data_IF_569514015365
#
_entry.id   IF_569514015365
#
_cell.length_a   1.000
_cell.length_b   1.000
_cell.length_c   1.000
_cell.angle_alpha   90.00
_cell.angle_beta   90.00
_cell.angle_gamma   90.00
#
_symmetry.space_group_name_H-M   'P 1'
#
loop_
_entity.id
_entity.type
_entity.pdbx_description
1 polymer ?
#
# COMPACT_ATOMS: atom_id res chain seq x y z
N UNK A 1 -7.37 -13.71 13.57
CA UNK A 1 -6.02 -14.19 13.03
C UNK A 1 -5.23 -13.24 13.54
N UNK A 2 -3.89 -13.65 13.33
CA UNK A 2 -2.87 -13.00 14.30
C UNK A 2 -1.84 -12.58 12.41
N UNK A 3 -1.23 -11.46 13.02
CA UNK A 3 -0.27 -10.68 11.86
C UNK A 3 0.43 -11.83 11.24
N UNK A 4 1.49 -12.96 11.86
CA UNK A 4 2.36 -13.79 11.47
C UNK A 4 1.64 -14.63 10.11
N UNK A 5 0.38 -15.74 11.27
CA UNK A 5 -0.24 -16.22 10.13
C UNK A 5 -0.48 -15.88 9.14
N UNK A 6 -1.12 -14.00 8.96
CA UNK A 6 -1.51 -13.63 7.56
C UNK A 6 -0.51 -13.25 6.89
N UNK A 7 0.44 -13.25 6.77
CA UNK A 7 1.76 -12.85 6.51
C UNK A 7 2.34 -14.35 5.47
N UNK A 8 2.18 -15.16 6.56
CA UNK A 8 3.16 -16.49 5.76
C UNK A 8 1.89 -17.14 5.09
N UNK A 9 0.44 -16.92 5.08
CA UNK A 9 -0.45 -16.90 4.17
C UNK A 9 -0.35 -16.39 2.84
N UNK A 10 -0.12 -15.12 2.72
CA UNK A 10 0.19 -14.67 1.77
C UNK A 10 1.35 -14.71 1.54
N UNK A 11 2.63 -14.95 1.79
CA UNK A 11 3.70 -15.43 1.32
C UNK A 11 3.45 -16.86 0.69
N UNK A 12 3.12 -17.89 1.18
CA UNK A 12 3.01 -19.22 0.28
C UNK A 12 2.56 -18.92 -0.99
N UNK A 13 1.65 -17.68 -1.27
CA UNK A 13 0.56 -17.58 -2.82
C UNK A 13 2.08 -17.49 -3.59
N UNK A 14 2.97 -16.39 -3.11
CA UNK A 14 4.16 -15.85 -3.73
C UNK A 14 4.67 -17.48 -4.29
N UNK A 15 5.16 -18.27 -3.09
CA UNK A 15 5.64 -18.96 -3.33
C UNK A 15 5.33 -20.21 -4.58
N UNK A 16 4.29 -20.09 -3.95
CA UNK A 16 3.27 -21.15 -4.80
C UNK A 16 3.38 -20.10 -6.47
N UNK A 17 3.18 -19.48 -6.94
CA UNK A 17 3.14 -18.79 -8.37
C UNK A 17 4.26 -18.56 -9.02
N UNK A 18 5.42 -18.98 -8.09
CA UNK A 18 6.99 -19.47 -8.70
C UNK A 18 7.13 -17.39 -8.46
N UNK A 19 6.68 -16.75 -8.26
CA UNK A 19 7.08 -15.29 -7.75
C UNK A 19 8.24 -14.68 -6.45
N UNK A 20 8.67 -16.07 -5.65
CA UNK A 20 8.65 -15.26 -4.39
C UNK A 20 10.00 -14.48 -4.44
N UNK A 21 10.08 -14.08 -3.36
CA UNK A 21 11.31 -12.80 -2.95
C UNK A 21 12.53 -13.28 -3.22
N UNK A 22 12.93 -13.36 -4.52
CA UNK A 22 14.71 -13.20 -4.22
C UNK A 22 15.31 -11.88 -4.31
N UNK A 23 15.84 -12.32 -2.56
CA UNK A 23 16.53 -10.52 -2.64
C UNK A 23 18.06 -10.39 -3.09
N UNK A 24 18.18 -11.77 -3.99
CA UNK A 24 19.45 -11.03 -4.97
C UNK A 24 19.15 -10.56 -6.10
N UNK A 25 18.16 -11.12 -6.84
CA UNK A 25 17.35 -10.23 -8.04
C UNK A 25 17.08 -9.10 -7.97
N UNK A 26 16.27 -8.68 -6.66
CA UNK A 26 15.97 -6.97 -6.87
C UNK A 26 17.38 -6.55 -5.40
N UNK A 27 18.37 -7.30 -5.50
CA UNK A 27 19.48 -6.25 -5.05
C UNK A 27 20.25 -5.89 -6.98
N UNK A 28 20.07 -6.79 -7.87
CA UNK A 28 20.52 -6.82 -9.05
C UNK A 28 19.77 -5.92 -9.76
N UNK A 29 18.61 -6.13 -9.75
CA UNK A 29 17.38 -4.39 -10.53
C UNK A 29 17.97 -3.31 -10.37
N UNK A 30 17.83 -3.21 -8.84
CA UNK A 30 18.31 -2.03 -8.14
C UNK A 30 19.47 -1.45 -8.51
N UNK A 31 20.79 -2.17 -8.92
CA UNK A 31 22.14 -1.85 -9.31
C UNK A 31 22.09 -1.28 -10.67
N UNK A 32 21.31 -1.70 -12.00
CA UNK A 32 21.78 -1.82 -13.10
C UNK A 32 21.19 -0.78 -13.82
N UNK A 33 19.70 0.03 -13.27
CA UNK A 33 18.68 0.77 -13.57
C UNK A 33 19.85 2.33 -13.64
N UNK A 34 20.99 2.21 -13.03
CA UNK A 34 21.28 3.53 -12.56
C UNK A 34 21.90 5.08 -13.41
N UNK A 35 21.06 5.21 -13.98
CA UNK A 35 21.33 6.68 -14.74
C UNK A 35 19.92 7.62 -14.95
N UNK A 36 18.86 6.85 -14.33
CA UNK A 36 17.55 8.35 -14.53
C UNK A 36 16.69 8.00 -13.75
N UNK A 37 16.86 8.72 -11.97
CA UNK A 37 15.64 8.89 -10.77
C UNK A 37 15.55 7.49 -10.34
N UNK A 38 15.71 7.52 -8.43
CA UNK A 38 14.86 6.66 -7.50
C UNK A 38 15.64 5.60 -7.61
N UNK A 39 16.68 5.51 -7.23
CA UNK A 39 17.56 4.08 -6.62
C UNK A 39 17.04 4.06 -4.90
N UNK A 40 15.77 3.90 -4.23
CA UNK A 40 15.10 2.88 -3.26
C UNK A 40 14.88 1.68 -3.05
N UNK A 41 13.38 1.30 -4.00
CA UNK A 41 12.12 1.13 -3.62
C UNK A 41 12.18 -0.63 -3.76
N UNK A 42 13.18 -1.24 -3.83
CA UNK A 42 13.39 -2.86 -3.71
C UNK A 42 13.91 -3.42 -2.27
N UNK A 43 14.61 -2.99 -1.79
CA UNK A 43 14.97 -3.02 -0.48
C UNK A 43 13.57 -3.10 0.10
N UNK A 44 12.90 -2.28 0.27
CA UNK A 44 11.99 -1.42 1.11
C UNK A 44 10.74 -2.36 1.57
N UNK A 45 10.67 -3.41 0.43
CA UNK A 45 9.63 -4.31 1.06
C UNK A 45 9.41 -5.73 2.02
N UNK A 46 10.48 -6.22 1.85
CA UNK A 46 10.48 -7.12 2.95
C UNK A 46 11.19 -6.30 4.23
N UNK A 47 11.61 -5.30 4.37
CA UNK A 47 12.40 -4.55 5.47
C UNK A 47 11.34 -3.50 5.81
N UNK A 48 10.48 -2.62 5.78
CA UNK A 48 9.25 -1.57 5.99
C UNK A 48 8.34 -2.67 6.72
N UNK A 49 7.94 -4.05 6.10
CA UNK A 49 6.94 -4.91 6.86
C UNK A 49 7.03 -5.26 8.17
N UNK A 50 8.29 -5.41 8.28
CA UNK A 50 8.98 -6.06 9.33
C UNK A 50 9.06 -5.26 10.70
N UNK A 51 9.48 -3.81 10.24
CA UNK A 51 9.74 -2.63 11.07
C UNK A 51 8.98 -1.53 11.12
N UNK A 52 8.41 -1.15 10.41
CA UNK A 52 7.43 -0.37 10.23
C UNK A 52 5.56 -0.28 10.26
N UNK A 53 5.18 -1.24 10.07
CA UNK A 53 3.58 -1.64 9.82
C UNK A 53 3.29 -2.69 9.54
N UNK A 54 2.20 -3.57 9.85
CA UNK A 54 1.72 -4.39 9.58
C UNK A 54 1.02 -4.62 8.64
N UNK A 55 0.23 -5.44 7.79
CA UNK A 55 -1.07 -5.34 7.12
C UNK A 55 -2.69 -4.85 8.33
N UNK A 56 -2.17 -6.00 9.56
CA UNK A 56 -3.47 -5.86 10.58
C UNK A 56 -3.24 -4.18 10.99
N UNK A 57 -2.23 -3.71 11.35
CA UNK A 57 -1.63 -2.84 11.51
C UNK A 57 -2.54 -1.13 10.55
N UNK A 58 -2.21 -1.48 9.76
CA UNK A 58 -2.72 -0.89 8.23
C UNK A 58 -4.28 -0.57 8.47
N UNK A 59 -4.99 -1.71 8.55
CA UNK A 59 -6.35 -2.50 8.65
C UNK A 59 -7.08 -1.50 9.78
N UNK A 60 -6.59 -1.53 11.02
CA UNK A 60 -7.10 -0.99 12.07
C UNK A 60 -6.91 0.68 12.28
N UNK A 61 -5.60 1.21 11.55
CA UNK A 61 -5.72 2.59 11.18
C UNK A 61 -6.50 2.93 10.09
N UNK A 62 -6.97 2.66 9.46
CA UNK A 62 -8.17 2.71 8.52
C UNK A 62 -9.34 2.50 8.92
N UNK A 63 -9.46 1.74 10.01
CA UNK A 63 -10.59 1.32 10.74
C UNK A 63 -11.64 0.37 9.78
N UNK A 64 -10.91 -0.73 8.68
CA UNK A 64 -11.42 -1.18 7.37
C UNK A 64 -12.53 -2.21 8.00
N UNK A 65 -13.73 -1.87 7.05
CA UNK A 65 -14.77 -3.15 7.35
C UNK A 65 -15.34 -3.33 5.80
N UNK A 66 -16.29 -4.37 5.92
CA UNK A 66 -16.60 -5.02 4.90
C UNK A 66 -17.52 -4.61 3.87
N UNK A 67 -18.11 -3.04 3.99
CA UNK A 67 -18.70 -2.01 3.25
C UNK A 67 -17.60 -1.14 2.37
N UNK A 68 -16.29 -1.39 2.95
CA UNK A 68 -15.22 -0.81 2.49
C UNK A 68 -14.78 -1.04 1.18
N UNK A 69 -14.26 -0.11 -0.02
CA UNK A 69 -13.28 -0.50 -1.09
C UNK A 69 -12.22 -0.14 -0.70
N UNK A 70 -11.29 -1.32 -0.33
CA UNK A 70 -9.56 -0.34 -0.43
C UNK A 70 -8.83 -0.44 -1.26
N UNK A 71 -7.96 0.99 -1.28
CA UNK A 71 -6.94 0.74 -2.48
C UNK A 71 -5.48 0.98 -1.91
N UNK A 72 -4.54 0.45 -2.45
CA UNK A 72 -3.11 0.21 -2.13
C UNK A 72 -2.41 0.87 -3.49
N UNK A 73 -2.10 2.03 -2.59
CA UNK A 73 -0.86 3.31 -3.90
C UNK A 73 0.11 3.05 -3.87
N UNK A 74 0.82 2.33 -4.84
CA UNK A 74 2.17 1.54 -4.80
C UNK A 74 2.08 -0.02 -3.97
N UNK A 75 1.33 -0.49 -4.61
CA UNK A 75 0.97 -1.89 -3.96
C UNK A 75 2.24 -2.83 -3.85
N UNK A 76 3.24 -2.28 -4.98
CA UNK A 76 3.94 -3.27 -5.56
C UNK A 76 3.81 -4.73 -5.72
N UNK A 77 4.19 -6.12 -5.02
CA UNK A 77 3.56 -7.57 -5.27
C UNK A 77 2.29 -7.50 -4.58
N UNK A 78 1.65 -6.72 -4.49
CA UNK A 78 0.07 -6.41 -3.93
C UNK A 78 0.06 -7.69 -2.37
N UNK A 79 1.14 -7.77 -1.41
CA UNK A 79 0.88 -8.10 -0.10
C UNK A 79 0.23 -7.73 0.46
N UNK A 80 -0.32 -6.49 1.02
CA UNK A 80 -1.26 -5.87 1.57
C UNK A 80 -2.76 -6.04 1.12
N UNK A 81 -2.94 -6.31 -0.71
CA UNK A 81 -4.41 -6.06 -0.80
C UNK A 81 -4.47 -7.39 -0.71
N UNK A 82 -3.57 -8.72 -0.52
CA UNK A 82 -4.27 -9.97 -1.42
C UNK A 82 -4.35 -10.86 1.08
N UNK A 83 -3.51 -9.60 1.38
CA UNK A 83 -3.84 -9.75 2.98
C UNK A 83 -5.19 -9.12 3.24
N UNK A 84 -5.42 -8.48 2.70
CA UNK A 84 -7.30 -7.23 3.03
C UNK A 84 -8.09 -8.58 2.67
N UNK A 85 -7.79 -9.18 1.30
CA UNK A 85 -8.74 -10.11 0.98
C UNK A 85 -8.93 -11.31 1.56
N UNK A 86 -7.98 -12.08 1.88
CA UNK A 86 -7.42 -13.23 3.19
C UNK A 86 -8.34 -12.40 4.51
N UNK A 87 -8.31 -11.78 5.46
CA UNK A 87 -8.55 -11.33 6.19
C UNK A 87 -10.33 -10.97 5.97
N UNK A 88 -10.72 -10.84 4.68
CA UNK A 88 -12.54 -10.29 4.37
C UNK A 88 -12.65 -9.06 4.99
N UNK A 89 -11.45 -8.06 5.40
CA UNK A 89 -11.80 -7.36 6.20
C UNK A 89 -12.52 -6.04 5.20
N UNK A 90 -12.72 -6.31 3.53
CA UNK A 90 -12.95 -4.99 2.71
C UNK A 90 -13.73 -5.79 2.03
N UNK A 91 -14.96 -5.27 1.60
CA UNK A 91 -16.01 -5.53 0.54
C UNK A 91 -14.70 -5.99 -0.88
N UNK A 92 -13.68 -4.50 -0.90
CA UNK A 92 -12.79 -5.08 -2.25
C UNK A 92 -11.98 -4.48 -1.95
N UNK A 93 -10.28 -5.71 -2.33
CA UNK A 93 -9.06 -4.84 -2.30
C UNK A 93 -8.56 -4.30 -3.52
N UNK A 94 -7.75 -3.42 -3.51
CA UNK A 94 -7.52 -3.05 -5.11
C UNK A 94 -5.90 -2.47 -4.97
N UNK A 95 -4.80 -2.98 -5.39
CA UNK A 95 -3.65 -2.74 -5.70
C UNK A 95 -3.32 -1.94 -7.28
N UNK A 96 -2.83 -1.00 -7.13
CA UNK A 96 -2.22 -0.09 -7.91
C UNK A 96 -1.02 0.17 -8.07
N UNK A 97 0.19 -0.48 -9.10
CA UNK A 97 1.27 -0.61 -9.41
C UNK A 97 1.85 -0.02 -10.78
N UNK A 98 2.97 0.63 -10.49
CA UNK A 98 3.26 1.14 -11.45
C UNK A 98 4.16 -0.01 -12.21
N UNK A 99 5.28 -0.29 -11.80
CA UNK A 99 5.94 -1.59 -12.29
C UNK A 99 5.48 -2.43 -12.72
N UNK A 100 5.39 -2.86 -14.16
CA UNK A 100 4.84 -4.17 -14.78
C UNK A 100 5.63 -5.56 -13.82
N UNK A 101 6.57 -5.69 -13.66
CA UNK A 101 7.31 -6.81 -12.86
C UNK A 101 6.64 -6.84 -11.87
N UNK A 102 6.48 -6.45 -10.93
CA UNK A 102 5.34 -6.00 -9.62
C UNK A 102 3.98 -6.49 -9.91
N UNK A 103 3.53 -5.84 -10.53
CA UNK A 103 2.22 -6.50 -10.76
C UNK A 103 1.98 -7.62 -11.53
N UNK A 104 2.75 -8.52 -12.41
CA UNK A 104 2.70 -9.40 -12.87
C UNK A 104 2.90 -10.95 -11.46
N UNK A 105 3.95 -10.36 -10.50
CA UNK A 105 3.99 -10.87 -9.17
C UNK A 105 2.75 -11.28 -8.26
N UNK A 106 2.02 -10.29 -8.31
CA UNK A 106 0.62 -10.18 -7.75
C UNK A 106 -0.35 -10.36 -8.75
N UNK A 107 -0.55 -10.56 -9.59
CA UNK A 107 -1.44 -11.36 -10.68
C UNK A 107 -0.73 -12.63 -10.39
N UNK A 108 0.33 -13.11 -9.99
CA UNK A 108 0.80 -14.87 -10.52
C UNK A 108 0.15 -15.31 -8.85
N UNK A 109 0.68 -14.22 -7.89
CA UNK A 109 0.31 -14.81 -6.13
C UNK A 109 -1.19 -14.62 -6.63
N UNK A 110 -2.14 -13.95 -6.87
CA UNK A 110 -3.89 -13.59 -7.54
C UNK A 110 -4.29 -15.52 -7.74
N UNK A 111 -3.72 -15.64 -9.28
CA UNK A 111 -3.95 -16.64 -9.53
C UNK A 111 -3.87 -18.16 -8.72
N UNK A 112 -3.09 -18.24 -7.99
CA UNK A 112 -3.15 -19.18 -7.06
C UNK A 112 -3.98 -19.37 -5.88
N UNK A 113 -4.20 -18.13 -5.47
CA UNK A 113 -5.40 -17.73 -4.10
C UNK A 113 -6.54 -18.43 -4.24
N UNK A 114 -7.22 -18.96 -3.01
CA UNK A 114 -8.25 -19.27 -3.17
C UNK A 114 -9.51 -18.21 -3.84
N UNK A 115 -10.59 -19.25 -4.18
CA UNK A 115 -11.40 -18.62 -5.10
C UNK A 115 -11.97 -17.27 -5.00
N UNK A 116 -12.03 -17.12 -3.56
CA UNK A 116 -13.13 -16.18 -2.64
C UNK A 116 -12.14 -15.19 -2.37
N UNK A 117 -10.65 -15.30 -2.05
CA UNK A 117 -9.51 -13.94 -2.29
C UNK A 117 -9.61 -13.57 -3.64
N UNK A 118 -9.54 -14.39 -4.65
CA UNK A 118 -9.82 -13.42 -6.03
C UNK A 118 -10.30 -12.88 -6.28
N UNK A 119 -12.16 -13.13 -6.03
CA UNK A 119 -13.28 -12.18 -6.13
C UNK A 119 -12.91 -11.07 -5.41
N UNK A 120 -12.22 -11.49 -3.98
CA UNK A 120 -12.24 -10.09 -3.28
C UNK A 120 -11.17 -9.30 -4.06
N UNK A 121 -9.96 -8.96 -4.36
CA UNK A 121 -9.09 -8.50 -5.11
C UNK A 121 -8.93 -8.14 -6.06
N UNK A 122 -8.44 -6.95 -6.69
CA UNK A 122 -8.08 -6.50 -8.31
C UNK A 122 -6.73 -5.47 -7.89
N UNK A 123 -5.82 -5.91 -9.23
CA UNK A 123 -5.13 -5.65 -9.61
C UNK A 123 -4.40 -4.48 -10.51
N UNK A 124 -4.14 -3.24 -10.54
CA UNK A 124 -3.83 -2.37 -12.22
C UNK A 124 -3.13 -2.08 -12.07
N UNK A 125 -1.74 -2.34 -13.20
CA UNK A 125 -0.54 -1.40 -13.84
C UNK A 125 -0.75 -0.19 -14.41
N UNK A 126 -1.40 1.09 -13.41
CA UNK A 126 -1.50 2.19 -13.71
C UNK A 126 -0.43 2.99 -12.75
N UNK A 127 -0.55 3.94 -13.41
CA UNK A 127 0.03 5.38 -12.21
C UNK A 127 -0.95 5.49 -10.99
N UNK A 128 -0.52 5.62 -10.34
CA UNK A 128 -1.48 5.79 -8.97
C UNK A 128 -1.17 7.32 -8.47
N UNK A 129 -1.35 8.34 -9.37
CA UNK A 129 -1.23 9.88 -9.33
C UNK A 129 -2.77 9.93 -10.29
N UNK A 130 -2.83 8.66 -11.49
CA UNK A 130 -4.10 8.81 -12.55
C UNK A 130 -5.21 8.03 -12.77
N UNK A 131 -4.85 7.58 -11.75
CA UNK A 131 -5.74 5.77 -11.98
C UNK A 131 -7.30 6.00 -11.26
N UNK A 132 -8.16 5.56 -11.45
CA UNK A 132 -9.22 6.49 -11.01
C UNK A 132 -9.50 5.24 -10.25
N UNK A 133 -10.40 6.47 -9.05
CA UNK A 133 -10.63 5.73 -7.53
C UNK A 133 -11.97 6.72 -7.07
N UNK A 134 -12.77 6.56 -8.31
CA UNK A 134 -14.62 7.01 -7.24
C UNK A 134 -14.90 6.22 -6.71
N UNK A 135 -14.92 5.17 -6.46
CA UNK A 135 -15.24 4.26 -5.66
C UNK A 135 -14.40 4.03 -4.26
N UNK A 136 -12.96 4.62 -4.17
CA UNK A 136 -12.55 4.23 -3.34
C UNK A 136 -13.03 5.17 -1.68
N UNK A 137 -13.24 4.17 -1.10
CA UNK A 137 -13.49 4.84 0.36
C UNK A 137 -12.63 4.71 1.50
N UNK A 138 -11.35 3.39 0.95
CA UNK A 138 -10.12 3.68 2.06
C UNK A 138 -8.74 3.71 1.54
N UNK A 139 -7.56 4.27 1.32
CA UNK A 139 -6.75 4.30 0.98
C UNK A 139 -5.34 4.54 1.50
N UNK A 140 -4.66 3.56 1.11
CA UNK A 140 -3.47 3.08 2.10
C UNK A 140 -1.97 3.81 0.81
N UNK A 141 -1.34 4.39 1.21
CA UNK A 141 -0.04 4.89 0.41
C UNK A 141 1.31 4.90 1.71
N UNK A 142 1.96 3.38 1.07
CA UNK A 142 3.74 3.89 1.41
C UNK A 142 4.45 4.24 1.12
N UNK A 143 4.45 5.99 1.66
CA UNK A 143 5.01 7.23 0.79
C UNK A 143 6.64 7.30 1.64
N UNK A 144 7.01 6.34 2.69
CA UNK A 144 8.25 6.44 3.29
C UNK A 144 9.05 7.04 2.58
N UNK A 145 9.74 6.41 1.07
CA UNK A 145 10.70 6.64 0.29
C UNK A 145 10.76 7.17 -0.51
N UNK A 146 9.55 7.88 -0.84
CA UNK A 146 9.09 9.19 -1.96
C UNK A 146 9.34 10.05 -1.71
N UNK A 147 10.37 11.21 -3.16
CA UNK A 147 10.54 12.16 -2.81
C UNK A 147 9.69 13.27 -2.58
N UNK A 148 10.01 14.29 -1.90
CA UNK A 148 9.26 15.42 -1.19
C UNK A 148 7.83 15.86 -2.64
N UNK A 149 8.85 15.95 -3.70
CA UNK A 149 7.64 16.27 -4.89
C UNK A 149 6.44 15.55 -5.14
N UNK A 150 7.26 14.27 -5.00
CA UNK A 150 5.99 13.30 -5.32
C UNK A 150 4.49 12.99 -4.43
N UNK A 151 5.19 12.83 -3.15
CA UNK A 151 4.31 13.39 -2.11
C UNK A 151 3.48 14.53 -2.22
N UNK A 152 3.88 15.75 -2.69
CA UNK A 152 3.08 16.48 -3.48
C UNK A 152 2.19 16.81 -3.73
N UNK A 153 2.67 15.58 -5.00
CA UNK A 153 1.76 15.36 -6.49
C UNK A 153 0.63 14.68 -5.95
N UNK A 154 1.12 13.72 -5.05
CA UNK A 154 -0.01 12.97 -4.16
C UNK A 154 -1.25 13.34 -3.11
N UNK A 155 -0.51 14.89 -2.36
CA UNK A 155 -1.54 15.59 -1.66
C UNK A 155 -2.58 16.91 -2.77
N UNK A 156 -1.82 17.24 -4.10
CA UNK A 156 -2.79 17.69 -5.05
C UNK A 156 -3.55 16.77 -5.61
N UNK A 157 -3.28 15.34 -5.76
CA UNK A 157 -4.08 14.89 -6.50
C UNK A 157 -5.47 13.60 -5.96
N UNK A 158 -5.16 13.61 -4.55
CA UNK A 158 -6.03 13.10 -3.36
C UNK A 158 -7.25 14.12 -2.96
N UNK A 159 -7.77 14.69 -3.67
CA UNK A 159 -8.96 15.77 -3.67
C UNK A 159 -10.44 15.05 -3.93
N UNK A 160 -11.32 15.68 -3.52
CA UNK A 160 -12.83 15.09 -3.44
C UNK A 160 -13.28 14.82 -5.10
N UNK A 161 -12.42 15.50 -6.20
CA UNK A 161 -13.18 15.05 -7.35
C UNK A 161 -12.58 14.03 -7.64
N UNK A 162 -11.33 13.33 -7.42
CA UNK A 162 -10.97 12.32 -7.64
C UNK A 162 -11.51 11.21 -6.86
N UNK A 163 -11.65 11.29 -5.67
CA UNK A 163 -11.61 10.30 -4.82
C UNK A 163 -12.86 10.94 -4.08
N UNK A 164 -13.84 10.44 -4.53
CA UNK A 164 -14.98 11.45 -4.06
C UNK A 164 -16.31 10.95 -2.37
N UNK A 165 -15.19 9.46 -2.30
CA UNK A 165 -16.08 8.56 -1.55
C UNK A 165 -14.87 8.11 -0.05
N UNK A 166 -13.50 8.94 -0.30
CA UNK A 166 -12.39 8.56 0.76
C UNK A 166 -12.92 9.23 1.71
N UNK A 167 -12.81 7.93 2.75
CA UNK A 167 -13.41 8.41 3.98
C UNK A 167 -11.55 8.13 5.10
N UNK A 168 -10.91 7.89 4.87
CA UNK A 168 -9.34 7.93 5.23
C UNK A 168 -8.42 7.54 4.47
N UNK A 169 -6.74 8.01 4.81
CA UNK A 169 -5.97 7.80 4.03
C UNK A 169 -5.04 7.45 4.92
N UNK A 170 -4.36 7.00 5.01
CA UNK A 170 -3.02 6.42 5.70
C UNK A 170 -1.79 5.98 5.22
N UNK A 171 -0.91 6.67 5.80
CA UNK A 171 0.71 7.20 4.63
C UNK A 171 1.69 6.94 5.80
N UNK A 172 2.84 6.26 5.27
CA UNK A 172 4.04 6.38 6.36
C UNK A 172 4.95 7.90 6.20
N UNK A 173 4.39 8.44 5.63
CA UNK A 173 5.03 10.11 5.92
C UNK A 173 4.44 10.99 5.22
N UNK A 174 3.87 11.99 6.17
CA UNK A 174 2.93 13.28 5.72
C UNK A 174 3.13 13.68 4.73
N UNK A 175 1.65 13.76 4.36
CA UNK A 175 1.99 14.13 2.84
C UNK A 175 1.75 15.69 2.81
N UNK A 176 2.66 16.75 2.15
CA UNK A 176 3.05 18.40 2.19
C UNK A 176 1.48 19.03 1.96
N UNK A 177 0.77 20.06 2.59
CA UNK A 177 0.16 20.33 2.05
C UNK A 177 -1.54 20.05 2.62
N UNK A 178 -1.34 18.88 2.63
CA UNK A 178 -2.69 18.05 2.77
C UNK A 178 -3.94 18.94 4.07
N UNK A 179 -3.59 20.09 4.39
CA UNK A 179 -4.11 20.60 5.66
C UNK A 179 -5.38 21.70 5.25
N UNK A 180 -6.02 21.18 4.40
CA UNK A 180 -7.75 21.79 4.18
C UNK A 180 -8.37 20.56 3.17
N UNK A 181 -8.17 19.94 2.79
CA UNK A 181 -9.30 19.08 2.19
C UNK A 181 -9.50 17.80 2.55
N UNK A 182 -7.97 17.33 3.39
CA UNK A 182 -7.76 16.04 4.04
C UNK A 182 -8.22 16.42 5.29
N UNK A 183 -8.09 17.47 6.59
CA UNK A 183 -8.41 17.72 7.54
C UNK A 183 -9.52 17.41 8.08
N UNK A 184 -10.26 16.95 6.76
CA UNK A 184 -11.47 16.34 7.74
C UNK A 184 -11.92 15.18 7.26
N UNK A 185 -11.08 14.02 7.21
CA UNK A 185 -10.77 13.20 6.83
C UNK A 185 -10.07 12.05 7.53
N UNK A 186 -10.19 12.99 8.66
CA UNK A 186 -9.38 12.03 10.22
C UNK A 186 -7.86 11.18 9.85
N UNK A 187 -6.95 12.50 9.06
CA UNK A 187 -5.76 11.79 8.99
C UNK A 187 -4.60 11.66 10.40
N UNK A 188 -4.68 10.37 10.66
CA UNK A 188 -3.57 10.18 11.80
C UNK A 188 -1.99 10.17 11.44
N UNK A 189 -1.09 11.09 11.73
CA UNK A 189 0.18 11.16 11.20
C UNK A 189 1.16 10.46 12.12
N UNK A 190 1.59 9.24 11.30
CA UNK A 190 2.13 8.20 11.70
C UNK A 190 3.57 8.29 12.46
N UNK A 191 4.25 9.36 11.96
CA UNK A 191 5.46 9.76 12.66
C UNK A 191 5.76 11.22 13.68
N UNK A 192 4.56 11.63 14.04
CA UNK A 192 4.50 12.54 15.07
C UNK A 192 4.65 12.08 16.46
N UNK A 193 6.49 12.05 16.83
CA UNK A 193 6.66 11.65 17.83
C UNK A 193 6.91 13.12 18.89
N UNK A 194 5.28 13.42 19.32
CA UNK A 194 5.86 14.69 20.08
C UNK A 194 7.00 14.63 21.45
N UNK A 195 7.94 14.98 21.42
CA UNK A 195 9.02 15.12 22.40
C UNK A 195 8.50 16.66 22.96
N UNK A 196 7.40 16.48 24.16
CA UNK A 196 7.03 17.40 24.85
C UNK A 196 7.37 16.84 26.24
N UNK A 197 8.51 16.20 26.82
CA UNK A 197 8.98 16.61 28.10
C UNK A 197 8.33 17.59 28.85
N UNK A 198 7.33 17.77 29.47
CA UNK A 198 6.81 18.66 30.24
C UNK A 198 7.36 17.95 31.78
N UNK A 199 7.48 19.21 32.55
CA UNK A 199 8.05 19.06 34.03
C UNK A 199 9.59 19.51 34.35
N UNK A 200 9.72 19.53 35.09
CA UNK A 200 9.48 21.03 35.84
C UNK A 200 10.27 22.34 36.55
#
# INVERSE_FOLDING_TARGET
MDSEALLQRVDALFHASGCATDAQALTELATQGADGAVKSGAVASSIVYGELLSPLSVFQLLDLNQEDTFYDLGSGRGQVVLAAAFAGVSQRAVGVELLEARHQAALGAKAVAPEEVQRQCDFRCQDALTCDLQDASKVYLCNAAFPRHLNASFARSLGPWRAPRLAALATCAALPEATRAVADLGVEDLLSTDGSTTSA
#
